data_IF_184739595015
#
_entry.id   IF_184739595015
#
_cell.length_a   1.000
_cell.length_b   1.000
_cell.length_c   1.000
_cell.angle_alpha   90.00
_cell.angle_beta   90.00
_cell.angle_gamma   90.00
#
_symmetry.space_group_name_H-M   'P 1'
#
loop_
_entity.id
_entity.type
_entity.pdbx_description
1 polymer ?
#
# COMPACT_ATOMS: atom_id res chain seq x y z
N UNK A 1 -15.57 0.31 11.01
CA UNK A 1 -16.22 -0.13 9.30
C UNK A 1 -15.52 -0.25 8.05
N UNK A 2 -14.69 0.64 7.54
CA UNK A 2 -13.59 0.53 6.65
C UNK A 2 -12.64 -0.94 7.18
N UNK A 3 -11.94 -1.25 8.15
CA UNK A 3 -11.90 -2.64 8.65
C UNK A 3 -12.51 -3.42 8.19
N UNK A 4 -13.71 -3.64 8.78
CA UNK A 4 -14.70 -4.40 8.93
C UNK A 4 -15.03 -4.92 7.62
N UNK A 5 -15.49 -3.94 6.56
CA UNK A 5 -16.02 -4.62 5.01
C UNK A 5 -14.23 -5.30 4.48
N UNK A 6 -13.01 -4.80 4.54
CA UNK A 6 -11.90 -4.94 4.12
C UNK A 6 -11.14 -6.33 4.66
N UNK A 7 -10.96 -5.99 6.11
CA UNK A 7 -10.16 -6.90 7.00
C UNK A 7 -10.93 -8.44 7.29
N UNK A 8 -12.09 -8.53 7.90
CA UNK A 8 -12.61 -9.64 8.13
C UNK A 8 -13.06 -10.45 6.98
N UNK A 9 -13.80 -10.33 5.80
CA UNK A 9 -13.69 -10.98 5.05
C UNK A 9 -12.37 -11.92 4.48
N UNK A 10 -11.72 -11.01 4.09
CA UNK A 10 -10.38 -11.55 4.09
C UNK A 10 -9.83 -12.67 5.12
N UNK A 11 -9.99 -12.28 5.98
CA UNK A 11 -9.65 -13.24 7.19
C UNK A 11 -10.62 -14.36 7.39
N UNK A 12 -11.36 -14.28 7.53
CA UNK A 12 -12.64 -15.83 7.25
C UNK A 12 -12.21 -16.40 6.32
N UNK A 13 -12.41 -15.94 4.92
CA UNK A 13 -11.91 -16.93 3.86
C UNK A 13 -10.64 -17.47 3.56
N UNK A 14 -9.25 -16.75 4.29
CA UNK A 14 -8.13 -16.98 4.65
C UNK A 14 -8.35 -18.78 5.83
N UNK A 15 -9.05 -18.65 6.66
CA UNK A 15 -9.14 -19.13 7.88
C UNK A 15 -10.08 -20.34 7.18
N UNK A 16 -11.07 -20.30 6.52
CA UNK A 16 -11.63 -21.62 5.63
C UNK A 16 -10.96 -22.29 4.70
N UNK A 17 -9.83 -21.41 4.09
CA UNK A 17 -9.16 -22.06 3.03
C UNK A 17 -8.21 -23.03 3.68
N UNK A 18 -7.66 -22.34 4.98
CA UNK A 18 -6.49 -22.98 5.85
C UNK A 18 -6.74 -24.38 6.47
N UNK A 19 -7.93 -24.23 6.82
CA UNK A 19 -8.28 -26.00 7.14
C UNK A 19 -8.40 -26.16 6.00
N UNK A 20 -8.65 -26.45 4.82
CA UNK A 20 -8.96 -26.90 3.79
C UNK A 20 -7.80 -27.45 3.28
N UNK A 21 -6.56 -26.78 2.99
CA UNK A 21 -5.43 -26.52 1.72
C UNK A 21 -4.02 -26.43 2.37
N UNK A 22 -4.43 -26.35 3.93
CA UNK A 22 -2.98 -25.73 4.66
C UNK A 22 -2.84 -24.51 4.55
N UNK A 23 -1.29 -24.89 4.01
CA UNK A 23 -0.40 -23.72 4.14
C UNK A 23 -0.62 -23.07 2.47
N UNK A 24 -0.61 -23.86 1.86
CA UNK A 24 -1.22 -23.08 0.41
C UNK A 24 -2.10 -22.11 0.44
N UNK A 25 -2.86 -22.14 1.02
CA UNK A 25 -4.13 -21.05 1.61
C UNK A 25 -3.76 -19.43 1.73
N UNK A 26 -2.36 -19.33 1.84
CA UNK A 26 -1.52 -18.25 2.18
C UNK A 26 -1.36 -18.09 0.29
N UNK A 27 -0.63 -18.62 -0.27
CA UNK A 27 -0.23 -18.32 -1.28
C UNK A 27 -1.47 -17.83 -2.71
N UNK A 28 -2.55 -18.90 -2.12
CA UNK A 28 -3.61 -18.69 -2.78
C UNK A 28 -4.39 -17.00 -2.48
N UNK A 29 -4.70 -16.92 -1.47
CA UNK A 29 -5.35 -15.67 -0.78
C UNK A 29 -4.03 -14.57 -1.59
N UNK A 30 -2.77 -14.54 -1.40
CA UNK A 30 -2.32 -13.64 -2.18
C UNK A 30 -2.35 -13.65 -3.44
N UNK A 31 -2.20 -14.29 -4.00
CA UNK A 31 -2.53 -14.30 -5.58
C UNK A 31 -3.73 -13.81 -5.79
N UNK A 32 -4.95 -13.52 -5.90
CA UNK A 32 -5.95 -12.98 -5.94
C UNK A 32 -5.82 -11.49 -5.64
N UNK A 33 -5.44 -11.54 -4.02
CA UNK A 33 -5.19 -9.62 -3.94
C UNK A 33 -4.58 -9.19 -4.95
N UNK A 34 -3.20 -9.64 -5.05
CA UNK A 34 -2.31 -9.19 -6.54
C UNK A 34 -2.93 -8.98 -7.53
N UNK A 35 -4.23 -9.89 -7.94
CA UNK A 35 -4.40 -9.51 -9.10
C UNK A 35 -5.59 -8.86 -9.15
N UNK A 36 -6.21 -7.97 -7.91
CA UNK A 36 -6.55 -6.78 -7.83
C UNK A 36 -6.45 -6.02 -7.82
N UNK A 37 -4.95 -5.81 -6.83
CA UNK A 37 -4.10 -4.84 -6.71
C UNK A 37 -3.70 -4.36 -8.20
N UNK A 38 -3.70 -5.41 -9.46
CA UNK A 38 -2.96 -5.13 -10.48
C UNK A 38 -4.00 -3.53 -11.31
N UNK A 39 -5.37 -4.22 -11.12
CA UNK A 39 -6.41 -2.90 -11.66
C UNK A 39 -6.21 -1.75 -11.18
N UNK A 40 -6.12 -1.90 -9.51
CA UNK A 40 -5.67 -0.74 -8.81
C UNK A 40 -4.47 0.69 -9.46
N UNK A 41 -3.63 -0.32 -9.87
CA UNK A 41 -2.04 0.13 -9.91
C UNK A 41 -2.74 1.17 -11.52
N UNK A 42 -3.11 0.42 -12.44
CA UNK A 42 -3.63 0.99 -13.89
C UNK A 42 -4.81 2.06 -13.30
N UNK A 43 -5.57 1.94 -12.71
CA UNK A 43 -6.34 3.03 -12.21
C UNK A 43 -5.67 4.34 -11.94
N UNK A 44 -4.75 3.96 -10.84
CA UNK A 44 -4.00 4.70 -10.40
C UNK A 44 -2.83 5.76 -11.78
N UNK A 45 -2.80 4.72 -12.58
CA UNK A 45 -1.36 5.18 -13.43
C UNK A 45 -2.47 6.19 -14.22
N UNK A 46 -4.12 5.91 -14.75
CA UNK A 46 -4.77 6.88 -15.36
C UNK A 46 -5.21 8.11 -14.61
N UNK A 47 -4.79 7.76 -13.53
CA UNK A 47 -5.43 9.37 -12.51
C UNK A 47 -4.24 10.25 -12.49
N UNK A 48 -3.29 9.75 -12.63
CA UNK A 48 -2.15 10.36 -12.70
C UNK A 48 -2.28 11.05 -13.77
N UNK A 49 -2.40 10.64 -14.72
CA UNK A 49 -2.44 11.12 -16.28
C UNK A 49 -3.30 12.08 -16.04
N UNK A 50 -4.61 11.85 -15.51
CA UNK A 50 -5.47 12.71 -15.80
C UNK A 50 -5.80 14.17 -15.26
N UNK A 51 -5.26 13.88 -13.96
CA UNK A 51 -5.10 15.13 -12.70
C UNK A 51 -3.06 15.83 -12.70
N UNK A 52 -2.27 14.78 -12.77
CA UNK A 52 -0.97 14.97 -12.42
C UNK A 52 -0.61 14.67 -11.39
N UNK A 53 0.44 14.08 -10.94
CA UNK A 53 0.73 13.50 -10.16
C UNK A 53 0.95 14.51 -8.71
N UNK A 54 1.43 15.77 -8.75
CA UNK A 54 1.38 17.00 -7.80
C UNK A 54 0.09 16.61 -7.06
N UNK A 55 -1.47 16.93 -7.76
CA UNK A 55 -2.90 16.33 -7.54
C UNK A 55 -3.18 15.22 -6.90
N UNK A 56 -2.15 13.32 -7.35
CA UNK A 56 -2.78 12.74 -7.13
C UNK A 56 -2.24 13.00 -5.79
N UNK A 57 -0.90 12.98 -5.08
CA UNK A 57 -0.15 13.07 -3.52
C UNK A 57 -1.08 13.70 -2.84
N UNK A 58 -1.64 14.98 -3.49
CA UNK A 58 -2.65 15.44 -2.34
C UNK A 58 -3.77 14.71 -2.19
N UNK A 59 -4.86 13.95 -3.22
CA UNK A 59 -5.77 12.96 -2.95
C UNK A 59 -5.10 12.08 -2.60
N UNK A 60 -4.34 11.76 -2.58
CA UNK A 60 -3.59 10.26 -1.93
C UNK A 60 -3.53 10.70 -0.51
N UNK A 61 -2.98 11.52 0.29
CA UNK A 61 -2.69 11.77 1.11
C UNK A 61 -4.13 12.75 1.86
N UNK A 62 -5.17 12.76 1.66
CA UNK A 62 -6.36 13.21 1.64
C UNK A 62 -7.36 11.74 2.11
N UNK A 63 -7.42 11.26 1.34
CA UNK A 63 -8.14 9.43 1.37
C UNK A 63 -7.03 8.68 2.19
N UNK A 64 -6.10 8.91 3.00
CA UNK A 64 -5.22 8.21 4.03
C UNK A 64 -5.69 8.76 5.16
N UNK A 65 -5.47 10.35 5.19
CA UNK A 65 -5.97 10.56 6.36
C UNK A 65 -7.95 10.46 6.65
N UNK A 66 -8.32 10.16 5.78
CA UNK A 66 -10.12 9.64 5.82
C UNK A 66 -9.77 8.29 6.42
N UNK A 67 -9.38 7.84 5.92
CA UNK A 67 -9.00 6.00 5.98
C UNK A 67 -8.40 5.40 7.58
N UNK A 68 -7.49 6.15 7.28
CA UNK A 68 -6.03 5.87 8.98
C UNK A 68 -5.87 6.79 9.71
N UNK A 69 -7.30 7.39 10.09
CA UNK A 69 -7.29 8.28 11.38
C UNK A 69 -7.77 7.85 12.47
N UNK A 70 -7.36 8.40 13.58
CA UNK A 70 -7.35 7.93 15.23
C UNK A 70 -8.82 7.67 15.37
N UNK A 71 -9.65 7.79 14.58
CA UNK A 71 -11.19 7.70 14.74
C UNK A 71 -11.57 6.36 14.27
N UNK A 72 -10.56 6.03 13.11
CA UNK A 72 -10.88 4.54 12.47
C UNK A 72 -9.55 3.36 13.04
N UNK A 73 -9.32 3.88 14.28
CA UNK A 73 -8.47 2.82 15.26
C UNK A 73 -6.99 2.59 14.91
N UNK A 74 -6.65 3.65 13.79
CA UNK A 74 -5.05 3.75 13.38
C UNK A 74 -4.12 4.77 14.37
N UNK A 75 -2.97 4.65 14.73
CA UNK A 75 -1.88 5.92 14.57
C UNK A 75 -1.27 5.91 13.97
N UNK A 76 -1.35 7.45 13.32
CA UNK A 76 -0.38 7.47 11.83
C UNK A 76 -0.13 8.86 12.28
N UNK A 77 1.58 9.59 11.87
CA UNK A 77 1.86 10.49 11.00
C UNK A 77 1.47 11.34 10.19
N UNK A 78 0.86 12.27 9.35
CA UNK A 78 0.77 12.19 8.14
C UNK A 78 1.66 13.56 7.89
N UNK A 79 2.46 13.51 6.82
CA UNK A 79 3.28 14.75 6.45
C UNK A 79 2.49 15.18 5.52
N UNK A 80 2.51 16.67 5.13
CA UNK A 80 1.71 17.08 4.36
C UNK A 80 2.50 16.96 2.82
N UNK A 81 1.59 17.00 1.72
CA UNK A 81 1.83 16.41 0.74
C UNK A 81 2.67 18.13 -0.01
N UNK A 82 3.68 17.73 -1.19
CA UNK A 82 4.22 18.97 -1.67
C UNK A 82 4.02 18.18 -3.09
N UNK A 83 5.25 19.19 -3.82
CA UNK A 83 4.99 19.07 -5.55
C UNK A 83 5.94 17.69 -6.04
N UNK A 84 6.94 17.25 -4.82
CA UNK A 84 8.02 16.33 -4.65
C UNK A 84 7.86 14.78 -4.38
N UNK A 85 6.64 14.63 -3.21
CA UNK A 85 6.62 13.63 -2.36
C UNK A 85 5.54 14.01 -1.51
N UNK A 86 4.67 12.67 -0.68
CA UNK A 86 3.41 12.81 0.20
C UNK A 86 4.07 11.67 1.37
N UNK A 87 4.46 11.52 2.20
CA UNK A 87 4.70 10.66 3.66
C UNK A 87 3.35 10.68 4.43
N UNK A 88 3.48 8.97 4.94
CA UNK A 88 2.67 8.71 5.72
C UNK A 88 3.44 7.49 6.96
N UNK A 89 3.86 7.64 7.94
CA UNK A 89 4.10 6.78 9.06
C UNK A 89 2.60 6.47 10.00
N UNK A 90 2.40 4.69 10.05
CA UNK A 90 1.78 3.90 10.48
C UNK A 90 2.03 3.78 11.83
N UNK A 91 2.41 3.90 13.04
CA UNK A 91 2.64 3.50 14.43
C UNK A 91 1.79 2.21 15.12
N UNK A 92 0.52 2.62 14.57
CA UNK A 92 -0.36 0.96 15.19
C UNK A 92 -1.07 0.83 13.83
N UNK A 93 -1.10 -0.51 13.66
CA UNK A 93 -2.04 -0.69 12.20
C UNK A 93 -2.95 -1.52 12.87
N UNK A 94 -4.77 -1.16 12.41
CA UNK A 94 -5.73 -1.82 12.84
C UNK A 94 -6.00 -3.67 12.47
N UNK A 95 -5.11 -3.41 11.10
CA UNK A 95 -5.53 -4.90 10.41
C UNK A 95 -4.31 -5.53 10.79
N UNK A 96 -2.99 -5.24 11.33
CA UNK A 96 -2.88 -6.67 12.11
C UNK A 96 -2.94 -6.72 13.31
N UNK A 97 -3.76 -5.66 14.10
CA UNK A 97 -4.48 -5.98 15.54
C UNK A 97 -5.44 -7.00 15.44
N UNK A 98 -6.28 -6.80 13.91
CA UNK A 98 -7.59 -7.64 14.13
C UNK A 98 -7.27 -8.88 13.51
N UNK A 99 -6.14 -8.81 12.58
CA UNK A 99 -5.80 -10.35 12.05
C UNK A 99 -5.13 -11.57 12.82
N UNK A 100 -4.46 -10.61 13.89
CA UNK A 100 -3.94 -11.10 15.41
C UNK A 100 -4.90 -11.81 15.68
N UNK A 101 -5.99 -11.26 16.76
CA UNK A 101 -7.37 -11.67 17.15
C UNK A 101 -7.86 -12.64 16.44
N UNK A 102 -8.07 -12.54 15.56
CA UNK A 102 -8.70 -13.65 14.40
C UNK A 102 -7.53 -14.87 14.58
N UNK A 103 -6.29 -14.90 14.87
CA UNK A 103 -5.61 -16.52 15.12
C UNK A 103 -4.56 -16.34 13.47
N UNK A 104 -5.13 -15.20 12.82
CA UNK A 104 -4.37 -15.39 11.24
C UNK A 104 -3.49 -13.54 11.11
N UNK A 105 -2.30 -13.60 11.85
CA UNK A 105 -1.38 -12.46 11.70
C UNK A 105 -0.84 -12.67 10.54
N UNK A 106 -0.45 -13.48 10.24
CA UNK A 106 0.33 -13.63 8.42
C UNK A 106 -0.44 -13.20 7.64
N UNK A 107 -1.85 -13.03 7.46
CA UNK A 107 -2.36 -12.57 6.15
C UNK A 107 -2.55 -10.66 6.31
N UNK A 108 -1.97 -10.22 7.31
CA UNK A 108 -1.37 -8.95 7.17
C UNK A 108 -0.45 -8.34 6.13
N UNK A 109 0.18 -9.37 6.00
CA UNK A 109 1.59 -9.05 5.50
C UNK A 109 0.97 -9.34 3.86
N UNK A 110 0.47 -9.41 3.75
CA UNK A 110 -0.57 -9.84 2.21
C UNK A 110 -1.35 -8.10 2.12
N UNK A 111 -1.66 -7.95 3.07
CA UNK A 111 -1.90 -5.83 2.56
C UNK A 111 -1.32 -5.36 2.65
N UNK A 112 0.12 -5.57 3.50
CA UNK A 112 1.11 -5.08 3.24
C UNK A 112 1.87 -4.96 1.72
N UNK A 113 1.73 -6.51 0.91
CA UNK A 113 2.35 -6.88 -0.11
C UNK A 113 1.51 -5.97 -0.98
N UNK A 114 0.35 -6.00 -0.78
CA UNK A 114 -0.95 -5.15 -1.82
C UNK A 114 -0.66 -3.71 -2.25
N UNK A 115 0.21 -3.07 -1.31
CA UNK A 115 0.61 -1.33 -1.22
C UNK A 115 1.56 -1.67 -2.35
N UNK A 116 2.44 -2.53 -2.28
CA UNK A 116 3.65 -2.49 -3.17
C UNK A 116 3.39 -3.28 -4.47
N UNK A 117 2.30 -3.49 -4.88
CA UNK A 117 1.23 -4.22 -6.16
C UNK A 117 0.66 -2.95 -6.71
N UNK A 118 0.40 -1.86 -6.00
CA UNK A 118 -0.54 -0.88 -6.06
C UNK A 118 -0.08 -0.31 -6.46
N UNK A 119 1.47 0.59 -5.72
CA UNK A 119 1.97 1.58 -5.78
C UNK A 119 3.54 1.48 -6.38
N UNK A 120 3.72 -0.06 -6.35
CA UNK A 120 5.56 -0.28 -6.69
C UNK A 120 6.25 -0.04 -7.76
N UNK A 121 5.48 0.44 -9.16
CA UNK A 121 5.29 0.67 -10.16
C UNK A 121 4.77 1.66 -11.39
N UNK A 122 4.33 2.81 -10.46
CA UNK A 122 3.62 4.00 -11.37
C UNK A 122 4.50 4.79 -11.99
N UNK A 123 3.78 5.03 -13.41
CA UNK A 123 5.01 5.52 -14.00
C UNK A 123 5.67 6.83 -13.88
N UNK A 124 5.19 8.20 -12.80
CA UNK A 124 5.32 8.99 -12.53
C UNK A 124 5.73 8.77 -10.92
N UNK A 125 5.49 7.63 -10.01
CA UNK A 125 6.03 8.06 -9.01
C UNK A 125 6.91 6.34 -8.73
N UNK A 126 7.49 6.71 -7.46
CA UNK A 126 8.83 5.88 -6.74
C UNK A 126 7.67 5.62 -5.68
N UNK A 127 7.10 4.53 -5.27
CA UNK A 127 6.98 4.26 -3.90
C UNK A 127 8.21 3.81 -3.20
N UNK A 128 8.33 3.75 -1.87
CA UNK A 128 9.34 3.89 -0.85
C UNK A 128 8.26 3.10 0.25
N UNK A 129 9.30 2.74 0.80
CA UNK A 129 9.15 1.50 1.99
C UNK A 129 9.82 0.69 2.80
N UNK A 130 10.41 0.96 3.50
CA UNK A 130 11.61 0.44 4.18
C UNK A 130 11.16 -0.37 5.16
N UNK A 131 9.98 -0.71 5.81
CA UNK A 131 8.89 -1.55 6.25
C UNK A 131 8.00 -1.58 6.56
N UNK A 132 7.38 -2.64 7.40
CA UNK A 132 6.29 -2.56 7.96
C UNK A 132 5.95 -3.45 9.27
N UNK A 133 4.79 -2.70 9.84
CA UNK A 133 4.66 -3.51 11.35
C UNK A 133 4.29 -5.12 11.32
N UNK A 134 3.53 -5.13 10.06
CA UNK A 134 3.01 -6.69 9.91
C UNK A 134 4.52 -7.44 9.50
N UNK A 135 5.68 -6.74 9.09
CA UNK A 135 6.94 -7.85 9.26
C UNK A 135 7.98 -6.94 9.88
N UNK A 136 7.61 -7.05 11.19
CA UNK A 136 8.16 -6.98 13.13
C UNK A 136 9.08 -4.97 12.55
N UNK A 137 8.68 -4.55 11.90
CA UNK A 137 9.12 -3.01 12.49
C UNK A 137 8.59 -2.22 12.88
N UNK A 138 9.19 -1.35 13.68
CA UNK A 138 8.19 -0.60 14.44
C UNK A 138 7.26 0.67 13.90
N UNK A 139 7.23 1.03 13.11
CA UNK A 139 6.30 1.52 11.86
C UNK A 139 6.52 0.94 10.39
N UNK A 140 5.05 1.58 9.90
CA UNK A 140 5.54 1.13 8.15
C UNK A 140 5.20 2.51 7.99
N UNK A 141 6.23 2.65 7.01
CA UNK A 141 7.02 4.08 6.84
C UNK A 141 6.89 4.04 4.68
N UNK A 142 5.70 4.66 4.58
CA UNK A 142 5.31 5.05 3.53
C UNK A 142 5.78 6.29 2.62
N UNK A 143 6.44 6.46 1.25
CA UNK A 143 6.19 7.36 0.95
C UNK A 143 5.95 6.92 -0.61
N UNK A 144 5.80 8.07 -1.12
CA UNK A 144 5.31 8.37 -3.00
C UNK A 144 6.34 9.36 -2.75
N UNK A 145 7.05 9.24 -3.83
CA UNK A 145 7.93 10.30 -4.19
C UNK A 145 8.02 10.65 -5.98
N UNK A 146 8.20 11.40 -6.27
CA UNK A 146 8.52 11.97 -7.92
C UNK A 146 9.50 10.99 -8.78
N UNK A 147 9.34 10.60 -9.20
CA UNK A 147 10.47 9.50 -10.15
C UNK A 147 11.42 10.74 -10.84
N UNK A 148 12.42 10.76 -10.73
CA UNK A 148 13.51 11.77 -11.69
C UNK A 148 13.73 10.58 -12.84
N UNK A 149 13.67 11.63 -13.80
CA UNK A 149 13.45 11.18 -15.37
C UNK A 149 15.02 11.45 -15.67
N UNK A 150 15.48 10.18 -15.89
CA UNK A 150 16.88 9.89 -16.27
C UNK A 150 17.40 11.04 -17.79
N UNK A 151 17.84 12.01 -16.80
CA UNK A 151 18.42 12.49 -18.24
C UNK A 151 19.06 12.27 -19.43
N UNK A 152 18.82 11.71 -20.22
CA UNK A 152 19.42 11.21 -21.57
C UNK A 152 20.88 11.68 -21.64
N UNK A 153 21.82 11.15 -21.27
CA UNK A 153 22.93 11.40 -21.07
C UNK A 153 23.07 12.57 -22.66
N UNK A 154 23.17 13.30 -23.11
CA UNK A 154 23.43 14.12 -24.33
C UNK A 154 25.13 13.20 -25.03
N UNK A 155 25.26 12.19 -25.59
CA UNK A 155 26.44 12.05 -26.60
C UNK A 155 27.15 13.07 -26.99
N UNK A 156 27.63 13.52 -26.38
CA UNK A 156 28.03 14.59 -27.24
C UNK A 156 29.47 13.98 -28.51
N UNK A 157 28.76 13.72 -29.57
CA UNK A 157 29.72 13.20 -30.53
C UNK A 157 30.58 14.48 -31.13
N UNK A 158 31.72 15.25 -29.95
CA UNK A 158 32.40 15.79 -30.55
C UNK A 158 33.24 15.31 -31.74
N UNK A 159 32.95 15.79 -33.05
CA UNK A 159 33.94 15.20 -34.36
C UNK A 159 35.16 16.21 -34.05
#
# INVERSE_FOLDING_TARGET
MHAEENILPIGFIYLALKERIGTAAYDLVREVMRGNCLKVKEANDREIERIGREQFFRNWEKTCRESFGEENGYRCVFHEATENEVRLEVMHCLYLEMLTEMGCPEVAKIFCDSDDFEMGDLAEVVFERKGTLAYGRDMCDFCLRKREQETAGVINTGG
#
